data_IF_703101237118
#
_entry.id   IF_703101237118
#
_cell.length_a   1.000
_cell.length_b   1.000
_cell.length_c   1.000
_cell.angle_alpha   90.00
_cell.angle_beta   90.00
_cell.angle_gamma   90.00
#
_symmetry.space_group_name_H-M   'P 1'
#
loop_
_entity.id
_entity.type
_entity.pdbx_description
1 polymer ?
#
# COMPACT_ATOMS: atom_id res chain seq x y z
N UNK A 1 17.36 -18.70 21.61
CA UNK A 1 18.01 -19.79 22.41
C UNK A 1 17.54 -19.35 24.16
N UNK A 2 16.97 -17.93 24.29
CA UNK A 2 16.35 -18.14 25.90
C UNK A 2 14.98 -19.00 26.29
N UNK A 3 14.53 -18.92 25.22
CA UNK A 3 12.84 -19.60 25.33
C UNK A 3 13.13 -21.16 24.56
N UNK A 4 14.63 -21.95 24.39
CA UNK A 4 14.50 -22.99 24.55
C UNK A 4 14.16 -23.99 22.85
N UNK A 5 13.41 -22.95 22.43
CA UNK A 5 12.77 -23.38 20.75
C UNK A 5 14.42 -23.85 19.59
N UNK A 6 15.55 -23.29 19.82
CA UNK A 6 16.19 -23.39 18.84
C UNK A 6 17.32 -23.88 19.54
N UNK A 7 18.17 -25.09 19.81
CA UNK A 7 19.27 -25.65 20.00
C UNK A 7 20.53 -26.09 18.80
N UNK A 8 21.16 -25.51 19.19
CA UNK A 8 22.72 -25.74 17.56
C UNK A 8 24.03 -25.51 18.68
N UNK A 9 24.90 -26.99 17.94
CA UNK A 9 26.07 -26.49 18.42
C UNK A 9 26.60 -25.00 18.16
N UNK A 10 28.10 -24.81 19.03
CA UNK A 10 28.38 -23.68 19.32
C UNK A 10 29.09 -23.63 17.91
N UNK A 11 29.73 -24.53 17.41
CA UNK A 11 30.35 -25.05 15.91
C UNK A 11 30.16 -24.53 14.91
N UNK A 12 28.51 -24.09 14.78
CA UNK A 12 27.62 -24.20 13.57
C UNK A 12 27.42 -22.40 13.13
N UNK A 13 27.59 -21.58 14.28
CA UNK A 13 27.48 -19.93 14.04
C UNK A 13 28.62 -19.79 13.48
N UNK A 14 28.68 -19.11 12.25
CA UNK A 14 29.87 -18.18 11.51
C UNK A 14 29.62 -16.62 11.76
N UNK A 15 30.98 -16.02 11.88
CA UNK A 15 30.60 -14.48 11.71
C UNK A 15 30.97 -14.10 10.13
N UNK A 16 30.46 -12.82 9.67
CA UNK A 16 30.61 -12.17 8.61
C UNK A 16 31.94 -12.74 7.83
N UNK A 17 32.87 -12.46 8.90
CA UNK A 17 34.32 -12.73 8.86
C UNK A 17 35.12 -13.87 8.45
N UNK A 18 33.76 -15.19 8.70
CA UNK A 18 34.68 -16.48 8.15
C UNK A 18 34.34 -16.53 7.03
N UNK A 19 33.16 -15.60 6.49
CA UNK A 19 32.60 -16.27 5.23
C UNK A 19 34.16 -15.77 4.04
N UNK A 20 34.99 -15.50 4.22
CA UNK A 20 35.72 -14.90 3.91
C UNK A 20 36.50 -16.70 3.89
N UNK A 21 37.22 -17.00 4.45
CA UNK A 21 37.82 -18.29 5.04
C UNK A 21 37.10 -19.37 4.88
N UNK A 22 36.18 -19.55 4.71
CA UNK A 22 35.21 -20.72 4.79
C UNK A 22 35.15 -21.14 3.52
N UNK A 23 35.18 -22.20 2.90
CA UNK A 23 35.26 -22.97 2.05
C UNK A 23 33.39 -22.99 1.27
N UNK A 24 32.93 -22.59 0.22
CA UNK A 24 31.81 -21.81 -0.46
C UNK A 24 30.30 -22.84 -0.04
N UNK A 25 31.00 -24.46 0.08
CA UNK A 25 30.34 -25.62 0.25
C UNK A 25 29.70 -26.00 1.93
N UNK A 26 30.71 -25.00 3.20
CA UNK A 26 30.46 -25.22 4.39
C UNK A 26 29.29 -24.03 4.36
N UNK A 27 29.13 -22.91 3.51
CA UNK A 27 28.38 -21.88 4.08
C UNK A 27 27.11 -21.83 3.80
N UNK A 28 26.25 -21.56 4.78
CA UNK A 28 24.79 -21.28 4.39
C UNK A 28 24.22 -19.77 5.34
N UNK A 29 23.42 -18.76 4.42
CA UNK A 29 23.18 -18.23 4.74
C UNK A 29 21.42 -17.83 5.22
N UNK A 30 21.09 -17.82 6.45
CA UNK A 30 20.05 -17.39 6.46
C UNK A 30 19.40 -16.12 6.60
N UNK A 31 18.70 -15.57 5.99
CA UNK A 31 18.32 -14.07 5.40
C UNK A 31 16.52 -13.47 5.79
N UNK A 32 16.74 -12.59 5.65
CA UNK A 32 15.48 -11.32 5.57
C UNK A 32 15.06 -11.47 3.78
N UNK A 33 13.92 -10.97 3.40
CA UNK A 33 13.31 -10.75 2.43
C UNK A 33 12.93 -11.43 1.32
N UNK A 34 12.38 -12.33 1.67
CA UNK A 34 11.84 -13.11 1.08
C UNK A 34 10.55 -12.82 -0.08
N UNK A 35 9.70 -12.16 0.31
CA UNK A 35 8.67 -10.80 -0.01
C UNK A 35 9.19 -10.03 -0.98
N UNK A 36 10.58 -9.97 -1.53
CA UNK A 36 10.95 -9.04 -2.13
C UNK A 36 10.75 -7.19 -1.60
N UNK A 37 11.09 -7.51 -0.23
CA UNK A 37 11.30 -6.11 0.71
C UNK A 37 12.54 -5.01 0.03
N UNK A 38 12.45 -3.76 -0.53
CA UNK A 38 13.41 -3.26 -1.19
C UNK A 38 14.66 -3.17 -0.33
N UNK A 39 14.01 -3.24 0.92
CA UNK A 39 15.61 -2.62 1.82
C UNK A 39 16.13 -4.18 2.58
N UNK A 40 15.53 -5.49 2.58
CA UNK A 40 16.12 -6.60 3.02
C UNK A 40 17.26 -6.76 2.80
N UNK A 41 17.63 -7.74 3.43
CA UNK A 41 19.13 -8.26 2.64
C UNK A 41 19.63 -8.94 1.81
N UNK A 42 18.06 -10.24 1.55
CA UNK A 42 18.18 -10.60 0.12
C UNK A 42 18.42 -9.74 -1.36
N UNK A 43 17.15 -8.80 -0.97
CA UNK A 43 16.73 -7.56 -2.25
C UNK A 43 18.36 -7.17 -2.65
N UNK A 44 18.73 -6.32 -1.40
CA UNK A 44 20.48 -5.75 -1.22
C UNK A 44 21.32 -6.68 -2.26
N UNK A 45 21.77 -8.20 -1.69
CA UNK A 45 22.33 -9.50 -2.44
C UNK A 45 22.10 -9.34 -3.56
N UNK A 46 20.63 -9.74 -4.44
CA UNK A 46 20.17 -9.68 -5.57
C UNK A 46 20.00 -8.48 -6.54
N UNK A 47 20.22 -7.05 -5.28
CA UNK A 47 20.82 -5.64 -6.07
C UNK A 47 22.03 -5.56 -6.40
N UNK A 48 22.90 -6.35 -5.82
CA UNK A 48 24.58 -6.26 -5.16
C UNK A 48 24.43 -4.74 -4.89
N UNK A 49 23.63 -4.66 -3.70
CA UNK A 49 24.06 -3.07 -2.98
C UNK A 49 23.99 -4.01 -1.67
N UNK A 50 24.23 -5.17 -1.15
CA UNK A 50 24.70 -5.52 -0.05
C UNK A 50 25.97 -5.61 0.09
N UNK A 51 26.79 -4.83 1.65
CA UNK A 51 28.00 -4.25 1.57
C UNK A 51 29.16 -5.19 1.98
N UNK A 52 28.63 -6.35 2.38
CA UNK A 52 29.62 -7.61 2.40
C UNK A 52 29.55 -8.70 2.23
N UNK A 53 28.27 -9.07 1.06
CA UNK A 53 28.19 -10.69 0.80
C UNK A 53 27.40 -9.97 -0.55
N UNK A 54 28.12 -10.70 -1.88
CA UNK A 54 27.60 -10.56 -3.35
C UNK A 54 27.36 -12.36 -3.92
N UNK A 55 26.07 -11.92 -4.34
CA UNK A 55 26.21 -13.34 -5.29
C UNK A 55 26.44 -13.70 -6.09
N UNK A 56 27.16 -14.93 -6.18
CA UNK A 56 28.67 -15.37 -7.09
C UNK A 56 27.70 -16.63 -8.01
N UNK A 57 28.25 -16.75 -9.42
CA UNK A 57 27.53 -17.63 -10.00
C UNK A 57 27.98 -19.07 -9.24
N UNK A 58 26.79 -20.12 -9.37
CA UNK A 58 26.65 -21.37 -8.75
C UNK A 58 26.10 -21.15 -7.75
N UNK A 59 26.13 -19.81 -7.06
CA UNK A 59 25.32 -19.70 -5.69
C UNK A 59 23.92 -20.65 -5.72
N UNK A 60 23.30 -20.98 -4.40
CA UNK A 60 21.76 -21.73 -4.58
C UNK A 60 20.72 -20.47 -3.37
N UNK A 61 19.77 -20.18 -3.83
CA UNK A 61 19.12 -19.46 -3.05
C UNK A 61 17.49 -20.11 -3.09
N UNK A 62 17.12 -20.61 -1.97
CA UNK A 62 15.88 -20.28 -1.65
C UNK A 62 15.41 -19.68 -0.96
N UNK A 63 14.04 -19.51 -1.58
CA UNK A 63 12.76 -18.88 -1.30
C UNK A 63 12.11 -19.89 -0.70
N UNK A 64 11.75 -20.15 0.70
CA UNK A 64 11.50 -20.87 1.81
C UNK A 64 10.19 -20.16 1.79
N UNK A 65 8.98 -19.55 1.25
CA UNK A 65 8.42 -18.53 1.58
C UNK A 65 6.77 -18.41 0.42
N UNK A 66 5.97 -18.60 0.72
CA UNK A 66 4.79 -17.82 -0.30
C UNK A 66 5.10 -16.50 -0.39
N UNK A 67 4.28 -16.33 -1.92
CA UNK A 67 4.02 -15.18 -2.50
C UNK A 67 3.00 -14.57 -1.73
N UNK A 68 2.81 -13.18 -0.65
CA UNK A 68 1.87 -12.71 -0.27
C UNK A 68 1.31 -11.91 -1.09
N UNK A 69 -0.02 -11.99 -2.08
CA UNK A 69 -0.70 -11.46 -3.11
C UNK A 69 -0.35 -9.52 -2.60
N UNK A 70 -0.06 -9.43 -3.92
CA UNK A 70 0.54 -8.36 -3.57
C UNK A 70 2.19 -7.56 -3.58
N UNK A 71 2.86 -8.66 -3.11
CA UNK A 71 4.16 -8.81 -3.75
C UNK A 71 4.81 -9.33 -4.90
N UNK A 72 4.62 -9.79 -5.57
CA UNK A 72 4.15 -10.68 -6.80
C UNK A 72 5.52 -9.81 -7.97
N UNK A 73 5.49 -8.38 -8.18
CA UNK A 73 6.38 -7.69 -8.84
C UNK A 73 7.81 -7.65 -8.26
N UNK A 74 7.79 -7.36 -6.91
CA UNK A 74 8.76 -7.57 -5.98
C UNK A 74 9.45 -8.41 -6.20
N UNK A 75 8.99 -9.52 -5.69
CA UNK A 75 9.65 -11.04 -5.59
C UNK A 75 10.14 -11.44 -6.81
N UNK A 76 9.44 -11.24 -8.25
CA UNK A 76 10.14 -11.93 -9.76
C UNK A 76 11.33 -10.90 -9.82
N UNK A 77 11.09 -9.15 -9.08
CA UNK A 77 12.52 -8.64 -9.70
C UNK A 77 13.65 -9.13 -9.34
N UNK A 78 13.68 -9.64 -7.94
CA UNK A 78 14.46 -10.29 -6.71
C UNK A 78 14.83 -11.53 -7.47
N UNK A 79 13.43 -12.79 -8.02
CA UNK A 79 14.40 -13.42 -8.36
C UNK A 79 15.05 -13.26 -9.85
N UNK A 80 14.81 -12.29 -11.10
CA UNK A 80 15.21 -12.19 -11.88
C UNK A 80 16.29 -11.93 -12.08
N UNK A 81 17.18 -10.85 -10.84
CA UNK A 81 18.42 -10.52 -10.68
C UNK A 81 18.94 -11.30 -10.12
N UNK A 82 18.73 -12.45 -9.44
CA UNK A 82 19.62 -13.80 -8.89
C UNK A 82 19.64 -14.70 -10.06
N UNK A 83 19.04 -14.68 -10.80
CA UNK A 83 19.47 -15.64 -11.92
C UNK A 83 20.43 -14.83 -13.12
N UNK A 84 20.29 -13.48 -13.04
CA UNK A 84 21.55 -12.77 -13.80
C UNK A 84 22.19 -12.85 -13.09
N UNK A 85 22.68 -13.30 -11.74
CA UNK A 85 23.85 -13.30 -11.31
C UNK A 85 24.68 -14.96 -11.60
N UNK A 86 23.63 -15.71 -12.21
CA UNK A 86 24.56 -17.01 -12.15
C UNK A 86 23.88 -17.79 -11.09
N UNK A 87 22.94 -17.79 -10.46
CA UNK A 87 22.83 -18.01 -8.92
C UNK A 87 21.38 -19.17 -9.50
N UNK A 88 21.45 -20.26 -9.11
CA UNK A 88 20.24 -21.26 -9.14
C UNK A 88 18.84 -20.94 -7.77
N UNK A 89 17.61 -20.71 -8.36
CA UNK A 89 17.03 -19.96 -7.33
C UNK A 89 15.74 -21.23 -7.38
N UNK A 90 15.65 -21.49 -6.28
CA UNK A 90 14.20 -22.57 -5.47
C UNK A 90 13.06 -21.51 -5.22
N UNK A 91 12.01 -21.22 -5.73
CA UNK A 91 10.72 -21.27 -5.23
C UNK A 91 9.48 -21.76 -5.28
N UNK A 92 8.87 -21.65 -4.38
CA UNK A 92 6.85 -22.05 -4.38
C UNK A 92 6.61 -22.83 -5.64
N UNK A 93 6.75 -22.47 -6.87
CA UNK A 93 6.27 -22.85 -7.84
C UNK A 93 7.15 -23.85 -8.69
N UNK A 94 8.12 -24.07 -8.15
CA UNK A 94 9.20 -24.91 -9.07
C UNK A 94 9.78 -26.21 -7.74
N UNK A 95 9.30 -25.79 -6.59
CA UNK A 95 9.99 -26.73 -5.45
C UNK A 95 8.71 -26.85 -4.84
N UNK A 96 8.59 -27.73 -3.80
CA UNK A 96 8.02 -28.36 -2.34
C UNK A 96 9.00 -27.85 -0.87
N UNK A 97 8.98 -26.26 -1.04
CA UNK A 97 9.83 -26.32 0.12
C UNK A 97 8.92 -25.01 1.32
N UNK A 98 7.70 -24.75 1.09
CA UNK A 98 6.88 -24.10 1.75
C UNK A 98 5.58 -24.69 1.84
N UNK A 99 5.53 -24.90 3.19
CA UNK A 99 3.66 -25.29 3.60
C UNK A 99 3.13 -23.80 4.30
N UNK A 100 2.23 -23.66 3.67
CA UNK A 100 1.08 -22.75 5.04
C UNK A 100 0.82 -23.32 6.12
N UNK A 101 0.63 -22.11 7.24
CA UNK A 101 0.86 -21.77 8.58
C UNK A 101 -0.72 -22.00 8.95
N UNK A 102 -1.69 -21.63 7.86
CA UNK A 102 -3.11 -21.66 8.20
C UNK A 102 -3.24 -23.54 7.81
N UNK A 103 -4.87 -23.77 8.42
CA UNK A 103 -5.32 -24.96 8.43
C UNK A 103 -5.89 -24.93 6.50
N UNK A 104 -5.86 -26.16 5.96
CA UNK A 104 -6.54 -26.70 4.93
C UNK A 104 -8.01 -27.07 4.94
N UNK A 105 -8.51 -27.24 4.11
CA UNK A 105 -10.64 -27.65 4.12
C UNK A 105 -10.29 -28.97 5.05
N UNK A 106 -9.50 -30.22 4.79
CA UNK A 106 -9.67 -30.80 5.51
C UNK A 106 -8.98 -30.86 7.44
N UNK A 107 -8.04 -29.71 7.14
CA UNK A 107 -7.72 -29.68 8.94
C UNK A 107 -9.18 -29.01 9.67
N UNK A 108 -10.00 -27.97 8.84
CA UNK A 108 -10.64 -27.10 9.05
C UNK A 108 -11.69 -27.98 9.41
N UNK A 109 -12.50 -28.89 8.76
CA UNK A 109 -13.40 -29.87 9.14
C UNK A 109 -12.62 -30.67 10.66
N UNK A 110 -11.95 -31.85 10.09
CA UNK A 110 -11.35 -32.20 11.45
C UNK A 110 -11.39 -31.20 12.74
N UNK A 111 -11.14 -29.98 12.63
CA UNK A 111 -11.30 -28.93 13.89
C UNK A 111 -12.48 -29.30 14.32
N UNK A 112 -13.93 -28.70 13.33
CA UNK A 112 -15.33 -28.81 13.53
C UNK A 112 -15.69 -29.87 13.82
N UNK A 113 -15.79 -30.96 13.60
CA UNK A 113 -15.51 -32.47 13.52
C UNK A 113 -15.18 -33.28 15.13
N UNK A 114 -13.89 -32.40 15.47
CA UNK A 114 -13.87 -32.80 16.98
C UNK A 114 -14.02 -31.81 18.30
N UNK A 115 -14.61 -30.67 17.77
CA UNK A 115 -15.31 -29.36 18.86
C UNK A 115 -16.90 -29.68 18.52
N UNK A 116 -17.14 -29.98 17.56
CA UNK A 116 -19.09 -30.35 17.70
C UNK A 116 -19.49 -28.75 18.12
N UNK A 117 -19.30 -27.29 18.06
CA UNK A 117 -19.56 -26.68 18.06
C UNK A 117 -21.22 -26.45 18.15
N UNK A 118 -22.05 -25.75 18.99
CA UNK A 118 -23.23 -25.54 18.79
C UNK A 118 -23.62 -24.24 18.09
N UNK A 119 -22.77 -23.70 18.25
CA UNK A 119 -22.41 -22.32 17.20
C UNK A 119 -20.95 -22.22 16.77
N UNK A 120 -21.20 -21.56 15.41
CA UNK A 120 -19.99 -21.26 14.54
C UNK A 120 -19.72 -19.86 13.59
N UNK A 121 -19.09 -19.20 14.58
CA UNK A 121 -18.45 -17.87 13.49
C UNK A 121 -17.01 -18.01 12.73
N UNK A 122 -16.80 -18.34 11.27
CA UNK A 122 -15.74 -17.94 10.71
C UNK A 122 -14.98 -17.09 11.20
N UNK A 123 -13.46 -17.15 11.25
CA UNK A 123 -12.95 -15.68 11.56
C UNK A 123 -11.41 -15.53 11.12
N UNK A 124 -10.60 -14.33 10.91
CA UNK A 124 -9.31 -14.64 10.10
C UNK A 124 -9.22 -14.80 8.48
N UNK A 125 -9.85 -13.97 7.84
CA UNK A 125 -9.71 -14.02 6.52
C UNK A 125 -10.73 -12.82 5.67
N UNK A 126 -11.29 -12.37 4.73
CA UNK A 126 -12.33 -11.84 3.90
C UNK A 126 -13.35 -12.46 3.50
N UNK A 127 -13.76 -11.70 3.55
CA UNK A 127 -15.44 -11.71 3.50
C UNK A 127 -15.72 -13.08 2.70
N UNK A 128 -15.08 -13.56 1.71
CA UNK A 128 -15.41 -14.73 0.76
C UNK A 128 -14.80 -15.98 1.18
N UNK A 129 -13.93 -16.00 1.95
CA UNK A 129 -12.85 -16.69 3.07
C UNK A 129 -14.00 -17.23 4.30
N UNK A 130 -14.51 -16.65 4.61
CA UNK A 130 -15.49 -16.44 6.11
C UNK A 130 -16.83 -17.21 5.71
N UNK A 131 -17.31 -16.90 4.35
CA UNK A 131 -18.77 -17.34 3.37
C UNK A 131 -18.21 -19.23 3.02
N UNK A 132 -17.13 -19.35 2.76
CA UNK A 132 -16.37 -20.83 2.40
C UNK A 132 -16.49 -21.18 3.38
N UNK A 133 -16.19 -20.76 4.80
CA UNK A 133 -15.47 -21.71 5.84
C UNK A 133 -16.84 -22.14 6.47
N UNK A 134 -17.59 -20.93 6.41
CA UNK A 134 -19.19 -21.42 6.84
C UNK A 134 -19.86 -22.47 6.47
N UNK A 135 -20.17 -22.42 5.02
CA UNK A 135 -20.35 -23.56 3.62
C UNK A 135 -19.74 -24.77 4.45
N UNK A 136 -18.51 -24.83 4.65
CA UNK A 136 -18.02 -25.63 5.23
C UNK A 136 -18.49 -26.75 6.51
N UNK A 137 -18.63 -25.43 7.41
CA UNK A 137 -19.23 -26.22 8.83
C UNK A 137 -20.64 -26.31 8.84
N UNK A 138 -21.74 -25.53 7.70
CA UNK A 138 -22.85 -26.15 7.43
C UNK A 138 -23.07 -27.77 6.70
N UNK A 139 -22.30 -28.01 5.57
CA UNK A 139 -21.96 -29.43 5.37
C UNK A 139 -21.36 -30.08 6.17
N UNK A 140 -20.86 -29.85 7.71
CA UNK A 140 -20.61 -30.72 8.56
C UNK A 140 -22.03 -30.74 9.62
N UNK A 141 -22.85 -30.57 9.58
CA UNK A 141 -24.72 -30.32 10.12
C UNK A 141 -24.43 -29.58 11.06
N UNK A 142 -23.74 -28.42 11.03
CA UNK A 142 -24.02 -27.10 11.78
C UNK A 142 -25.41 -26.46 11.45
N UNK A 143 -26.27 -26.18 12.04
CA UNK A 143 -27.38 -25.60 11.54
C UNK A 143 -27.24 -24.55 10.94
N UNK A 144 -27.90 -23.91 9.55
CA UNK A 144 -26.92 -22.51 9.23
C UNK A 144 -27.45 -21.35 10.16
N UNK A 145 -28.90 -21.44 11.06
CA UNK A 145 -29.08 -20.41 11.63
C UNK A 145 -28.58 -20.40 12.85
N UNK A 146 -27.56 -21.44 13.11
CA UNK A 146 -26.12 -21.44 14.40
C UNK A 146 -24.84 -20.62 13.74
N UNK A 147 -24.63 -20.56 12.26
CA UNK A 147 -23.25 -20.04 11.85
C UNK A 147 -23.62 -18.22 11.45
N UNK A 148 -22.70 -17.61 11.89
CA UNK A 148 -22.51 -16.03 12.19
C UNK A 148 -21.75 -15.96 11.67
N UNK A 149 -21.78 -15.50 9.57
CA UNK A 149 -20.78 -14.56 9.05
C UNK A 149 -20.88 -13.32 9.56
N UNK A 150 -19.84 -12.61 10.53
CA UNK A 150 -19.76 -11.18 10.89
C UNK A 150 -19.12 -10.39 10.31
N UNK A 151 -19.02 -8.99 10.82
CA UNK A 151 -17.75 -8.02 9.94
C UNK A 151 -17.35 -7.42 11.29
N UNK A 152 -16.39 -6.65 10.92
CA UNK A 152 -15.57 -6.12 12.42
C UNK A 152 -16.94 -4.58 12.60
N UNK A 153 -16.58 -4.89 14.06
CA UNK A 153 -18.05 -3.93 15.05
C UNK A 153 -19.32 -4.72 14.80
N UNK A 154 -19.82 -6.08 14.30
CA UNK A 154 -21.01 -6.77 14.43
C UNK A 154 -20.55 -7.75 15.88
N UNK A 155 -21.57 -7.55 16.63
CA UNK A 155 -22.28 -8.49 17.92
C UNK A 155 -23.10 -9.62 17.91
N UNK A 156 -22.42 -10.72 18.46
CA UNK A 156 -22.71 -12.04 18.16
C UNK A 156 -22.82 -12.40 19.86
N UNK A 157 -24.33 -11.84 20.43
CA UNK A 157 -24.53 -12.91 21.64
C UNK A 157 -25.12 -13.54 22.20
N UNK A 158 -24.31 -14.72 22.76
CA UNK A 158 -25.00 -16.22 23.36
C UNK A 158 -25.47 -16.11 24.66
N UNK A 159 -26.86 -16.80 25.07
CA UNK A 159 -27.53 -16.77 26.08
C UNK A 159 -27.99 -18.10 26.02
N UNK A 160 -28.28 -18.77 26.81
CA UNK A 160 -29.38 -20.00 27.34
C UNK A 160 -30.79 -20.49 26.64
N UNK A 161 -31.24 -19.02 25.74
CA UNK A 161 -32.34 -18.86 24.83
C UNK A 161 -31.88 -19.04 23.43
N UNK A 162 -30.42 -18.94 22.88
CA UNK A 162 -29.95 -18.64 21.78
C UNK A 162 -28.98 -18.13 21.22
N UNK A 163 -27.78 -18.25 20.04
CA UNK A 163 -27.52 -16.82 19.49
C UNK A 163 -28.31 -15.90 18.69
N UNK A 164 -27.84 -14.87 18.94
CA UNK A 164 -28.50 -13.83 18.37
C UNK A 164 -27.55 -12.56 17.44
N UNK A 165 -27.72 -11.72 16.96
CA UNK A 165 -26.72 -10.74 16.28
C UNK A 165 -27.51 -9.61 17.17
N UNK A 166 -26.70 -9.02 17.52
CA UNK A 166 -26.65 -7.51 18.54
C UNK A 166 -26.54 -6.03 17.58
N UNK A 167 -26.83 -5.13 17.76
CA UNK A 167 -26.75 -3.63 17.48
C UNK A 167 -25.25 -3.61 17.42
N UNK A 168 -24.72 -3.04 16.18
CA UNK A 168 -22.96 -2.79 16.08
C UNK A 168 -22.61 -2.19 17.26
N UNK A 169 -21.07 -2.03 17.35
CA UNK A 169 -20.29 -1.07 18.36
C UNK A 169 -19.40 -0.65 17.55
N UNK A 170 -18.64 0.53 17.82
CA UNK A 170 -18.15 1.43 17.09
C UNK A 170 -16.58 0.62 16.84
N UNK A 171 -16.30 0.53 15.78
CA UNK A 171 -15.21 -0.31 15.27
C UNK A 171 -14.65 0.51 13.87
N UNK A 172 -13.30 0.71 13.32
CA UNK A 172 -12.47 1.44 12.36
C UNK A 172 -11.34 1.13 12.22
N UNK A 173 -10.27 1.25 11.89
CA UNK A 173 -8.99 1.23 11.72
C UNK A 173 -8.20 2.81 12.09
N UNK A 174 -7.58 2.44 12.64
CA UNK A 174 -6.20 3.47 12.84
C UNK A 174 -4.98 3.40 12.62
N UNK A 175 -4.56 4.47 11.82
CA UNK A 175 -3.16 4.63 10.57
C UNK A 175 -2.47 4.88 11.91
N UNK A 176 -1.23 4.79 11.48
CA UNK A 176 -0.15 4.90 12.15
C UNK A 176 0.98 4.91 10.97
N UNK A 177 1.36 6.78 11.02
CA UNK A 177 2.37 6.86 10.60
C UNK A 177 3.56 7.73 10.66
N UNK A 178 4.91 7.31 10.60
CA UNK A 178 5.78 7.11 11.76
C UNK A 178 5.80 7.47 13.27
N UNK A 179 5.64 8.28 14.05
CA UNK A 179 4.96 9.02 15.46
C UNK A 179 3.98 9.17 15.43
N UNK A 180 2.95 9.60 14.38
CA UNK A 180 1.69 9.72 14.62
C UNK A 180 0.76 8.50 14.49
N UNK A 181 -0.06 8.70 15.63
CA UNK A 181 -1.15 8.07 16.10
C UNK A 181 -2.55 8.31 15.73
N UNK A 182 -3.32 7.92 14.53
CA UNK A 182 -4.64 8.26 13.81
C UNK A 182 -4.42 9.49 13.26
N UNK A 183 -3.49 10.42 13.07
CA UNK A 183 -3.36 11.91 13.02
C UNK A 183 -3.62 11.58 11.10
N UNK A 184 -3.76 10.72 10.48
CA UNK A 184 -3.53 10.13 9.58
C UNK A 184 -5.21 9.75 9.24
N UNK A 185 -5.98 10.97 8.71
CA UNK A 185 -7.58 10.76 8.57
C UNK A 185 -7.66 10.50 7.15
N UNK A 186 -8.52 10.12 6.55
CA UNK A 186 -8.97 9.16 5.33
C UNK A 186 -8.81 10.51 4.48
N UNK A 187 -8.81 11.29 4.44
CA UNK A 187 -8.83 12.95 3.55
C UNK A 187 -7.55 12.72 3.38
N UNK A 188 -6.37 12.60 4.70
CA UNK A 188 -4.81 12.63 4.08
C UNK A 188 -4.53 11.83 2.86
N UNK A 189 -5.16 10.38 3.54
CA UNK A 189 -4.75 9.31 2.27
C UNK A 189 -5.49 9.44 1.29
N UNK A 190 -7.11 10.23 0.62
CA UNK A 190 -7.27 10.63 -0.38
C UNK A 190 -6.53 11.57 -1.22
N UNK A 191 -6.40 12.64 -0.18
CA UNK A 191 -5.03 13.33 -0.52
C UNK A 191 -4.02 12.98 -1.57
N UNK A 192 -3.27 11.87 -0.34
CA UNK A 192 -2.08 11.56 -1.38
C UNK A 192 -2.48 10.42 -2.35
N UNK A 193 -3.60 10.29 -2.62
CA UNK A 193 -3.75 9.21 -3.55
C UNK A 193 -4.12 9.63 -4.96
N UNK A 194 -4.59 11.08 -4.80
CA UNK A 194 -4.59 11.96 -5.62
C UNK A 194 -3.61 12.50 -6.53
N UNK A 195 -2.26 13.36 -5.41
CA UNK A 195 -1.23 14.02 -5.60
C UNK A 195 -0.46 12.29 -6.48
N UNK A 196 -0.40 11.27 -5.96
CA UNK A 196 0.24 10.36 -6.56
C UNK A 196 -0.24 9.30 -8.17
N UNK A 197 -1.61 9.86 -8.26
CA UNK A 197 -2.37 9.41 -9.19
C UNK A 197 -2.06 10.75 -10.44
N UNK A 198 -2.87 11.58 -10.10
CA UNK A 198 -2.97 12.68 -11.19
C UNK A 198 -2.15 14.00 -10.83
N UNK A 199 -0.84 14.00 -9.81
CA UNK A 199 0.21 15.06 -9.81
C UNK A 199 -0.96 16.43 -9.32
N UNK A 200 -0.43 17.76 -9.32
CA UNK A 200 -0.68 18.95 -8.55
C UNK A 200 -0.07 19.71 -9.97
N UNK A 201 -1.38 21.04 -9.33
CA UNK A 201 -0.86 22.19 -9.93
C UNK A 201 -1.34 23.00 -9.19
N UNK A 202 0.17 24.26 -9.21
CA UNK A 202 -0.03 25.37 -8.03
C UNK A 202 0.24 26.74 -8.60
N UNK A 203 -1.17 27.37 -8.42
CA UNK A 203 -1.61 28.55 -9.52
C UNK A 203 -1.23 29.84 -8.38
N UNK A 204 -0.27 30.52 -8.48
CA UNK A 204 0.27 32.07 -7.59
C UNK A 204 0.07 33.11 -8.20
N UNK A 205 -0.95 33.78 -7.32
CA UNK A 205 -1.16 35.11 -8.12
C UNK A 205 -0.94 35.79 -6.91
N UNK A 206 -0.52 37.35 -7.30
CA UNK A 206 -0.45 38.56 -6.27
C UNK A 206 -1.28 39.44 -6.47
N UNK A 207 -2.20 40.25 -5.91
CA UNK A 207 -3.05 40.65 -6.04
C UNK A 207 -3.31 42.26 -5.26
N UNK A 208 -3.63 43.15 -5.75
CA UNK A 208 -3.72 44.33 -5.02
C UNK A 208 -4.89 44.20 -4.39
N UNK A 209 -4.57 44.92 -2.78
CA UNK A 209 -6.18 44.65 -2.21
C UNK A 209 -7.23 45.62 -2.23
N UNK A 210 -6.92 46.94 -3.01
CA UNK A 210 -7.56 48.08 -3.17
C UNK A 210 -8.15 48.18 -4.73
N UNK A 211 -7.66 47.79 -5.31
CA UNK A 211 -7.98 47.45 -7.09
C UNK A 211 -8.08 46.25 -7.90
N UNK A 212 -7.67 45.06 -6.93
CA UNK A 212 -7.69 43.69 -7.38
C UNK A 212 -6.84 43.47 -8.44
N UNK A 213 -6.20 44.51 -8.77
CA UNK A 213 -5.06 44.32 -9.89
C UNK A 213 -4.00 43.01 -9.78
N UNK A 214 -3.50 42.32 -10.53
CA UNK A 214 -2.52 41.73 -10.59
C UNK A 214 -1.80 42.40 -10.64
N UNK A 215 -0.55 42.36 -9.61
CA UNK A 215 0.85 42.65 -9.11
C UNK A 215 2.01 41.73 -9.71
N UNK A 216 1.52 40.80 -9.42
CA UNK A 216 2.29 39.81 -9.58
C UNK A 216 1.57 38.15 -10.26
N UNK A 217 2.21 37.54 -11.89
CA UNK A 217 1.72 36.60 -11.81
C UNK A 217 0.80 36.50 -12.67
N UNK A 218 0.08 35.63 -13.67
CA UNK A 218 -0.01 34.18 -12.93
C UNK A 218 1.05 33.36 -13.23
N UNK A 219 2.11 32.65 -12.15
CA UNK A 219 2.55 32.07 -12.40
C UNK A 219 2.35 30.41 -11.66
N UNK A 220 2.72 29.56 -12.81
CA UNK A 220 1.95 28.14 -12.42
C UNK A 220 3.09 26.97 -12.63
N UNK A 221 2.93 26.14 -11.17
CA UNK A 221 4.30 25.23 -10.80
C UNK A 221 2.85 24.14 -11.17
N UNK A 222 4.05 22.83 -11.87
CA UNK A 222 3.35 21.39 -12.20
C UNK A 222 4.46 20.63 -11.55
N UNK A 223 3.75 19.51 -10.55
CA UNK A 223 4.65 18.29 -9.97
C UNK A 223 3.26 17.10 -10.38
N UNK A 224 4.24 16.35 -10.35
CA UNK A 224 3.95 15.11 -10.73
C UNK A 224 2.93 14.72 -12.05
N UNK A 225 2.52 16.09 -12.50
CA UNK A 225 1.58 15.94 -13.85
C UNK A 225 1.97 16.29 -15.07
N UNK A 226 2.66 17.59 -15.50
CA UNK A 226 3.44 17.77 -16.63
C UNK A 226 4.60 17.91 -16.22
N UNK A 227 5.53 17.64 -17.17
CA UNK A 227 6.81 18.01 -17.51
C UNK A 227 7.15 19.63 -17.87
N UNK A 228 7.41 20.67 -17.20
CA UNK A 228 7.00 21.97 -17.54
C UNK A 228 7.97 22.25 -18.44
N UNK A 229 9.61 21.30 -18.65
CA UNK A 229 10.10 21.76 -19.90
C UNK A 229 9.82 21.39 -21.49
N UNK A 230 9.18 20.33 -21.28
CA UNK A 230 8.92 19.61 -22.54
C UNK A 230 6.82 20.29 -22.70
N UNK A 231 6.24 20.91 -21.77
CA UNK A 231 4.77 21.18 -22.20
C UNK A 231 4.84 22.90 -21.74
N UNK A 232 5.54 23.56 -22.08
CA UNK A 232 5.74 24.86 -22.13
C UNK A 232 4.34 25.56 -23.06
N UNK A 233 3.81 25.04 -23.98
CA UNK A 233 2.61 25.65 -24.87
C UNK A 233 1.24 25.44 -23.86
N UNK A 234 1.63 24.72 -22.92
CA UNK A 234 0.18 23.92 -22.42
C UNK A 234 0.32 24.93 -20.98
N UNK A 235 1.57 25.36 -20.65
CA UNK A 235 1.80 26.02 -19.12
C UNK A 235 1.12 27.27 -19.82
N UNK A 236 1.30 28.18 -20.98
CA UNK A 236 1.09 28.80 -21.31
C UNK A 236 -0.15 29.34 -21.36
N UNK A 237 -1.02 28.25 -21.55
CA UNK A 237 -2.45 28.05 -22.75
C UNK A 237 -3.36 28.35 -21.02
N UNK A 238 -2.81 27.88 -19.88
CA UNK A 238 -3.63 27.61 -18.26
C UNK A 238 -2.85 29.25 -18.00
N UNK A 239 -2.03 29.73 -18.00
CA UNK A 239 -2.04 31.18 -17.78
C UNK A 239 -3.15 31.95 -18.52
N UNK A 240 -3.04 32.36 -19.93
CA UNK A 240 -4.11 32.50 -20.82
C UNK A 240 -5.48 32.08 -20.20
N UNK A 241 -5.81 31.48 -19.45
CA UNK A 241 -7.24 30.64 -18.58
C UNK A 241 -7.01 31.35 -17.48
N UNK A 242 -6.34 31.55 -16.95
CA UNK A 242 -6.39 32.38 -15.51
C UNK A 242 -6.24 33.73 -15.75
N UNK A 243 -5.77 34.50 -16.69
CA UNK A 243 -5.51 36.04 -17.01
C UNK A 243 -7.64 36.17 -17.54
N UNK A 244 -7.40 35.53 -18.38
CA UNK A 244 -9.24 35.40 -19.20
C UNK A 244 -10.46 35.44 -18.20
N UNK A 245 -10.52 34.60 -16.85
CA UNK A 245 -10.98 33.97 -15.97
C UNK A 245 -11.12 35.63 -14.94
N UNK A 246 -9.67 36.08 -14.42
CA UNK A 246 -9.57 37.04 -13.79
C UNK A 246 -10.48 38.05 -15.01
N UNK A 247 -10.04 38.44 -15.57
CA UNK A 247 -10.94 39.64 -16.87
C UNK A 247 -12.10 39.69 -16.99
N UNK A 248 -12.89 38.49 -17.27
CA UNK A 248 -14.42 38.46 -17.00
C UNK A 248 -14.75 38.42 -15.63
N UNK A 249 -14.11 38.59 -14.37
CA UNK A 249 -14.65 38.97 -12.71
C UNK A 249 -14.84 40.49 -13.09
N UNK A 250 -16.00 40.24 -12.32
CA UNK A 250 -16.40 42.01 -11.48
C UNK A 250 -15.22 42.16 -10.77
N UNK A 251 -14.95 43.93 -10.64
CA UNK A 251 -14.69 43.95 -9.34
C UNK A 251 -14.98 43.50 -8.08
N UNK A 252 -16.16 43.46 -7.97
CA UNK A 252 -16.95 43.05 -6.16
C UNK A 252 -16.52 41.84 -6.08
N UNK A 253 -16.73 40.87 -7.05
CA UNK A 253 -16.42 39.66 -7.05
C UNK A 253 -14.68 39.08 -6.78
N UNK A 254 -13.98 40.00 -7.48
CA UNK A 254 -12.18 40.01 -7.07
C UNK A 254 -11.93 40.05 -5.48
N UNK A 255 -12.73 40.70 -5.41
CA UNK A 255 -12.60 41.27 -3.92
C UNK A 255 -13.34 39.89 -2.84
N UNK A 256 -13.88 38.70 -3.18
CA UNK A 256 -14.09 37.64 -2.82
C UNK A 256 -13.08 36.65 -3.01
N UNK A 257 -11.75 36.37 -2.26
CA UNK A 257 -10.66 35.10 -2.87
C UNK A 257 -11.32 33.55 -3.13
N UNK A 258 -11.95 33.39 -2.24
CA UNK A 258 -12.88 32.39 -2.47
C UNK A 258 -13.59 32.10 -3.59
N UNK A 259 -14.42 32.59 -3.87
CA UNK A 259 -14.50 33.09 -5.37
C UNK A 259 -13.78 33.01 -6.51
N UNK A 260 -12.62 33.98 -6.38
CA UNK A 260 -11.27 33.61 -7.42
C UNK A 260 -10.94 31.96 -7.47
N UNK A 261 -10.54 31.76 -6.23
CA UNK A 261 -9.83 30.53 -6.25
C UNK A 261 -10.95 29.30 -6.83
N UNK A 262 -12.36 29.51 -6.35
CA UNK A 262 -13.09 28.61 -7.13
C UNK A 262 -13.29 28.60 -8.44
N UNK A 263 -13.31 29.76 -8.96
CA UNK A 263 -13.61 30.09 -10.82
C UNK A 263 -12.38 29.91 -11.43
N UNK A 264 -11.26 29.92 -10.73
CA UNK A 264 -9.30 29.82 -11.54
C UNK A 264 -9.82 28.37 -11.19
N UNK A 265 -9.92 27.40 -10.21
CA UNK A 265 -9.76 26.12 -10.22
C UNK A 265 -10.68 25.24 -11.47
N UNK A 266 -12.08 26.35 -11.05
CA UNK A 266 -13.02 25.10 -12.14
C UNK A 266 -12.75 25.38 -13.90
N UNK A 267 -11.97 26.48 -14.17
CA UNK A 267 -11.91 27.04 -15.91
C UNK A 267 -10.24 25.70 -16.36
N UNK A 268 -9.68 25.88 -14.93
CA UNK A 268 -8.64 25.02 -15.16
C UNK A 268 -9.26 23.51 -14.94
N UNK A 269 -9.56 22.85 -14.16
CA UNK A 269 -9.98 21.75 -14.27
C UNK A 269 -10.81 21.48 -15.44
N UNK A 270 -11.72 22.29 -16.22
CA UNK A 270 -12.23 21.87 -17.24
C UNK A 270 -11.29 21.71 -18.40
N UNK A 271 -10.16 22.78 -18.73
CA UNK A 271 -9.30 22.55 -19.72
C UNK A 271 -8.79 21.52 -19.86
N UNK A 272 -8.37 21.48 -18.36
CA UNK A 272 -7.12 20.15 -18.48
C UNK A 272 -8.08 18.80 -18.87
N UNK A 273 -9.36 18.26 -18.61
CA UNK A 273 -10.21 17.63 -18.55
C UNK A 273 -10.28 17.36 -20.08
N UNK A 274 -10.29 18.50 -21.07
CA UNK A 274 -11.03 18.27 -21.74
C UNK A 274 -9.98 18.08 -23.20
N UNK A 275 -8.32 18.56 -22.47
CA UNK A 275 -6.97 18.41 -23.41
C UNK A 275 -6.64 16.89 -22.98
N UNK A 276 -6.50 16.52 -21.89
CA UNK A 276 -5.72 15.66 -21.32
C UNK A 276 -6.28 14.67 -20.69
N UNK A 277 -7.79 14.20 -20.40
CA UNK A 277 -8.88 13.50 -19.77
C UNK A 277 -8.00 13.55 -18.21
N UNK A 278 -7.62 14.12 -17.75
CA UNK A 278 -6.47 14.06 -16.61
C UNK A 278 -7.46 15.00 -15.87
N UNK A 279 -7.08 14.81 -14.62
CA UNK A 279 -7.94 15.78 -13.04
C UNK A 279 -6.56 15.83 -11.69
N UNK A 280 -5.82 16.65 -12.16
CA UNK A 280 -4.47 17.08 -11.39
C UNK A 280 -5.23 17.76 -10.28
N UNK A 281 -4.90 17.86 -9.04
CA UNK A 281 -5.44 18.85 -7.96
C UNK A 281 -4.71 20.17 -8.44
N UNK A 282 -5.82 21.23 -8.31
CA UNK A 282 -5.37 22.28 -8.05
C UNK A 282 -5.59 22.98 -7.19
N UNK A 283 -4.48 24.34 -6.69
CA UNK A 283 -4.30 24.95 -5.94
C UNK A 283 -3.85 26.49 -5.70
N UNK A 284 -4.66 27.16 -6.03
CA UNK A 284 -4.53 29.01 -5.91
C UNK A 284 -4.36 29.12 -4.86
N UNK A 285 -3.11 29.70 -5.09
CA UNK A 285 -2.65 30.50 -3.98
C UNK A 285 -2.33 32.09 -4.03
N UNK A 286 -3.47 33.06 -3.18
CA UNK A 286 -3.34 34.51 -3.47
C UNK A 286 -2.72 34.97 -2.56
N UNK A 287 -1.72 35.91 -2.70
CA UNK A 287 -0.79 36.95 -1.96
C UNK A 287 -1.54 37.96 -1.90
N UNK A 288 -1.79 38.54 -0.81
CA UNK A 288 -2.30 40.09 -0.79
C UNK A 288 -0.57 40.58 -0.68
N UNK A 289 -0.80 42.14 -1.34
CA UNK A 289 0.44 42.90 -1.69
C UNK A 289 -0.29 44.25 -1.87
#
# INVERSE_FOLDING_TARGET
>A
MELGYLRYPPTVMATMDDLYTLPDDKIVIVTTGSQGEPMSSLSRMAMDDHKQIKVKEGDTVILSSRFIPGNERAIGRVINHLFRRGANVFYEQVSDIHVSGHACREEQKMMINLVRPKYFIPIHGEYRHLVYHARLAEGLNIPKENIFILENGDVAKFTNEGGVKEKKVASGRVFVDGKSIGDVGSIVLRDRQHLGMDGVIIVLLGLEKSTSKIIVGPEIISRGFIYEEEAKDIMEELKKIVLTVLEEMDQEVKQEWILVKERVTGALKRYIKKRMERRPMIIPVIIEV
#
